data_IF_256104835071
#
_entry.id   IF_256104835071
#
_cell.length_a   1.000
_cell.length_b   1.000
_cell.length_c   1.000
_cell.angle_alpha   90.00
_cell.angle_beta   90.00
_cell.angle_gamma   90.00
#
_symmetry.space_group_name_H-M   'P 1'
#
loop_
_entity.id
_entity.type
_entity.pdbx_description
1 polymer ?
#
# COMPACT_ATOMS: atom_id res chain seq x y z
N UNK A 1 -10.43 14.61 26.98
CA UNK A 1 -11.01 15.38 26.04
C UNK A 1 -11.15 14.64 24.47
N UNK A 2 -12.24 14.54 23.85
CA UNK A 2 -12.80 14.20 22.72
C UNK A 2 -11.87 14.72 21.32
N UNK A 3 -10.99 14.44 20.33
CA UNK A 3 -10.51 14.52 19.67
C UNK A 3 -11.80 14.74 18.89
N UNK A 4 -11.65 15.79 18.10
CA UNK A 4 -13.21 15.71 17.16
C UNK A 4 -12.98 15.41 15.77
N UNK A 5 -12.79 14.14 15.19
CA UNK A 5 -12.83 13.55 13.91
C UNK A 5 -13.64 14.92 12.94
N UNK A 6 -12.85 15.27 12.57
CA UNK A 6 -13.09 16.09 11.07
C UNK A 6 -14.46 15.78 10.10
N UNK A 7 -15.70 15.77 10.51
CA UNK A 7 -16.70 15.97 9.93
C UNK A 7 -16.83 15.36 8.40
N UNK A 8 -17.25 14.21 7.62
CA UNK A 8 -17.01 13.89 6.25
C UNK A 8 -17.40 15.24 5.71
N UNK A 9 -18.38 16.06 6.03
CA UNK A 9 -19.16 17.20 5.31
C UNK A 9 -17.70 18.45 4.88
N UNK A 10 -17.19 18.21 6.37
CA UNK A 10 -16.27 19.62 6.01
C UNK A 10 -15.06 19.16 5.08
N UNK A 11 -14.46 17.74 5.17
CA UNK A 11 -13.78 16.90 3.70
C UNK A 11 -14.89 17.46 2.52
N UNK A 12 -15.44 17.00 2.27
CA UNK A 12 -16.43 17.65 1.28
C UNK A 12 -16.35 19.24 0.53
N UNK A 13 -16.62 20.28 1.81
CA UNK A 13 -16.86 21.48 1.36
C UNK A 13 -15.25 21.77 1.02
N UNK A 14 -14.28 20.96 2.02
CA UNK A 14 -12.60 21.47 0.86
C UNK A 14 -12.73 21.04 0.03
N UNK A 15 -13.15 20.10 -0.53
CA UNK A 15 -13.07 19.60 -2.32
C UNK A 15 -13.54 20.07 -3.45
N UNK A 16 -14.85 20.93 -2.80
CA UNK A 16 -15.58 21.39 -3.79
C UNK A 16 -14.78 22.93 -3.96
N UNK A 17 -14.46 23.60 -2.93
CA UNK A 17 -12.68 24.76 -2.79
C UNK A 17 -12.27 24.64 -4.08
N UNK A 18 -11.73 23.36 -4.25
CA UNK A 18 -10.78 23.15 -5.53
C UNK A 18 -10.78 22.02 -6.70
N UNK A 19 -12.18 22.83 -7.07
CA UNK A 19 -13.02 22.21 -8.16
C UNK A 19 -12.35 20.97 -8.26
N UNK A 20 -12.65 20.03 -7.42
CA UNK A 20 -12.28 18.77 -7.47
C UNK A 20 -13.98 17.92 -7.72
N UNK A 21 -14.67 18.46 -8.03
CA UNK A 21 -16.03 17.37 -8.55
C UNK A 21 -16.48 16.17 -8.79
N UNK A 22 -15.15 15.39 -9.30
CA UNK A 22 -15.20 14.44 -9.85
C UNK A 22 -14.46 13.00 -8.81
N UNK A 23 -14.27 13.74 -7.85
CA UNK A 23 -13.85 12.57 -6.83
C UNK A 23 -14.93 12.32 -6.53
N UNK A 24 -15.72 11.09 -6.90
CA UNK A 24 -16.56 10.31 -6.43
C UNK A 24 -16.88 10.15 -4.61
N UNK A 25 -17.15 11.15 -3.80
CA UNK A 25 -17.72 10.43 -2.59
C UNK A 25 -18.68 9.23 -2.31
N UNK A 26 -19.34 9.14 -3.30
CA UNK A 26 -20.74 7.90 -3.09
C UNK A 26 -20.02 6.54 -2.78
N UNK A 27 -19.03 6.51 -2.35
CA UNK A 27 -18.57 5.21 -2.25
C UNK A 27 -18.13 4.87 -0.04
N UNK A 28 -18.74 6.31 0.44
CA UNK A 28 -18.29 6.44 2.05
C UNK A 28 -19.64 5.43 2.81
N UNK A 29 -20.41 5.73 1.77
CA UNK A 29 -21.76 4.74 2.07
C UNK A 29 -22.22 4.00 1.11
N UNK A 30 -22.23 2.39 0.88
CA UNK A 30 -23.55 1.74 0.28
C UNK A 30 -22.81 0.08 0.64
N UNK A 31 -23.16 -0.38 1.61
CA UNK A 31 -24.10 -1.51 2.27
C UNK A 31 -25.34 -1.74 1.27
N UNK A 32 -25.80 -2.72 0.46
CA UNK A 32 -26.63 -3.78 0.28
C UNK A 32 -27.63 -2.55 -0.98
N UNK A 33 -27.20 -2.71 -1.82
CA UNK A 33 -28.10 -3.35 -2.88
C UNK A 33 -27.71 -3.72 -4.59
N UNK A 34 -28.23 -4.67 -5.22
CA UNK A 34 -28.54 -5.23 -6.10
C UNK A 34 -28.48 -4.74 -7.71
N UNK A 35 -28.18 -5.38 -8.60
CA UNK A 35 -28.07 -5.02 -10.31
C UNK A 35 -27.20 -4.09 -10.40
N UNK A 36 -26.21 -4.34 -10.99
CA UNK A 36 -26.32 -3.72 -12.54
C UNK A 36 -25.09 -4.30 -13.48
N UNK A 37 -25.60 -5.47 -14.30
CA UNK A 37 -25.07 -6.44 -15.36
C UNK A 37 -25.06 -5.42 -16.33
N UNK A 38 -23.99 -5.69 -17.21
CA UNK A 38 -24.36 -5.03 -18.93
C UNK A 38 -23.70 -3.60 -18.71
N UNK A 39 -22.18 -3.58 -19.31
CA UNK A 39 -21.87 -2.63 -19.88
C UNK A 39 -20.05 -2.74 -19.49
N UNK A 40 -19.49 -3.13 -20.42
CA UNK A 40 -17.75 -3.42 -20.85
C UNK A 40 -17.50 -4.53 -21.69
N UNK A 41 -18.04 -5.28 -22.38
CA UNK A 41 -17.51 -5.77 -23.50
C UNK A 41 -17.50 -4.96 -24.68
N UNK A 42 -16.47 -3.98 -25.41
CA UNK A 42 -16.15 -3.73 -26.38
C UNK A 42 -15.02 -2.33 -25.85
N UNK A 43 -14.13 -2.40 -26.07
CA UNK A 43 -13.32 -1.93 -27.08
C UNK A 43 -11.60 -2.27 -26.47
N UNK A 44 -11.27 -3.41 -26.62
CA UNK A 44 -9.69 -3.96 -27.18
C UNK A 44 -9.54 -2.99 -28.27
N UNK A 45 -8.46 -2.60 -28.15
CA UNK A 45 -7.53 -1.66 -29.27
C UNK A 45 -7.23 -0.58 -29.99
N UNK A 46 -6.23 0.22 -29.02
CA UNK A 46 -5.73 1.53 -29.04
C UNK A 46 -4.77 1.82 -28.09
N UNK A 47 -3.31 1.40 -29.03
CA UNK A 47 -2.20 2.44 -28.27
C UNK A 47 -2.65 3.55 -27.24
N UNK A 48 -2.80 3.70 -26.26
CA UNK A 48 -2.95 5.26 -25.71
C UNK A 48 -1.39 5.87 -25.42
N UNK A 49 -0.78 6.73 -26.24
CA UNK A 49 0.23 7.78 -25.93
C UNK A 49 0.06 8.26 -24.92
N UNK A 50 1.32 8.48 -23.82
CA UNK A 50 1.14 9.23 -23.05
C UNK A 50 1.06 10.91 -24.02
N UNK A 51 -0.36 11.53 -23.95
CA UNK A 51 -0.02 13.04 -23.91
C UNK A 51 -1.25 13.39 -23.21
N UNK A 52 -1.13 14.54 -22.20
CA UNK A 52 -2.11 15.28 -21.77
C UNK A 52 -2.14 15.04 -20.61
N UNK A 53 -0.74 15.45 -19.38
CA UNK A 53 -0.92 16.59 -18.67
C UNK A 53 -0.50 17.73 -19.38
N UNK A 54 -0.95 18.52 -19.64
CA UNK A 54 -0.10 19.91 -19.87
C UNK A 54 0.46 20.58 -18.69
N UNK A 55 1.79 21.04 -18.86
CA UNK A 55 2.75 21.62 -17.75
C UNK A 55 2.27 22.79 -18.57
N UNK A 56 2.85 24.21 -17.77
CA UNK A 56 2.61 25.02 -18.11
C UNK A 56 4.61 25.22 -18.56
N UNK A 57 4.85 25.54 -19.64
CA UNK A 57 5.80 25.73 -20.67
C UNK A 57 7.40 26.08 -19.86
N UNK A 58 7.94 25.21 -19.83
CA UNK A 58 9.50 25.63 -19.56
C UNK A 58 9.72 25.96 -20.79
N UNK A 59 10.15 27.46 -21.55
CA UNK A 59 11.74 27.56 -22.21
C UNK A 59 11.57 28.87 -22.13
N UNK A 60 13.45 28.95 -21.96
CA UNK A 60 13.71 30.18 -21.44
C UNK A 60 15.06 30.38 -21.12
N UNK A 61 16.18 29.80 -22.20
CA UNK A 61 17.45 29.67 -22.34
C UNK A 61 18.63 29.46 -21.26
N UNK A 62 19.22 29.14 -21.30
CA UNK A 62 20.83 28.95 -21.07
C UNK A 62 21.67 29.13 -21.00
N UNK A 63 22.62 30.02 -19.61
CA UNK A 63 23.65 30.52 -19.81
C UNK A 63 24.04 29.77 -18.50
N UNK A 64 25.39 29.55 -18.31
CA UNK A 64 26.71 29.90 -17.74
C UNK A 64 26.61 29.56 -16.05
N UNK A 65 27.43 28.28 -15.90
CA UNK A 65 27.94 27.87 -14.43
C UNK A 65 28.54 29.08 -13.71
N UNK A 66 28.22 29.68 -12.73
CA UNK A 66 28.76 30.20 -11.76
C UNK A 66 28.46 30.27 -10.39
N UNK A 67 28.99 29.64 -9.45
CA UNK A 67 28.25 29.69 -7.98
C UNK A 67 27.61 31.34 -7.49
N UNK A 68 27.35 31.52 -7.28
CA UNK A 68 26.58 32.96 -6.55
C UNK A 68 25.32 32.34 -5.68
N UNK A 69 25.45 32.81 -4.01
CA UNK A 69 24.30 32.98 -3.19
C UNK A 69 23.82 34.16 -3.90
N UNK A 70 22.37 33.77 -3.82
CA UNK A 70 21.32 34.65 -4.82
C UNK A 70 20.05 34.91 -3.35
N UNK A 71 20.75 35.24 -2.06
CA UNK A 71 19.61 36.47 -1.56
C UNK A 71 19.17 37.10 -2.37
N UNK A 72 17.85 36.89 -2.24
CA UNK A 72 16.96 37.84 -3.10
C UNK A 72 16.14 38.67 -1.60
N UNK A 73 17.09 40.11 -1.58
CA UNK A 73 16.72 40.60 -0.48
C UNK A 73 15.02 41.82 -1.03
N UNK A 74 14.52 41.04 -0.19
CA UNK A 74 13.22 42.03 -0.19
C UNK A 74 13.19 42.93 0.84
N UNK A 75 12.97 43.91 0.92
CA UNK A 75 13.23 45.24 1.68
C UNK A 75 13.01 44.90 2.90
N UNK A 76 13.42 44.87 4.24
CA UNK A 76 13.65 44.72 5.48
C UNK A 76 12.76 45.88 6.14
N UNK A 77 10.88 46.14 5.94
CA UNK A 77 10.35 47.27 6.86
C UNK A 77 9.67 46.48 7.45
N UNK A 78 11.13 46.44 8.45
CA UNK A 78 10.46 46.06 10.38
C UNK A 78 9.33 46.95 10.47
N UNK A 79 8.52 46.28 10.38
CA UNK A 79 7.52 46.73 11.63
C UNK A 79 7.93 45.97 12.68
N UNK A 80 8.11 46.70 13.74
CA UNK A 80 9.00 45.93 14.79
C UNK A 80 7.85 44.82 15.92
N UNK A 81 7.55 44.28 15.42
CA UNK A 81 6.66 43.40 15.41
C UNK A 81 7.39 41.97 14.89
N UNK A 82 7.78 40.87 16.57
CA UNK A 82 8.02 39.34 16.15
C UNK A 82 7.23 38.53 15.56
N UNK A 83 7.94 37.85 14.77
CA UNK A 83 7.45 36.67 13.71
C UNK A 83 6.27 36.20 14.60
N UNK A 84 6.42 35.76 15.80
CA UNK A 84 5.52 35.31 16.43
C UNK A 84 3.69 36.45 16.88
N UNK A 85 4.33 37.40 16.86
CA UNK A 85 3.04 38.47 17.11
C UNK A 85 2.44 38.52 15.64
N UNK A 86 3.60 39.12 14.57
CA UNK A 86 2.79 38.69 13.16
C UNK A 86 1.80 37.63 12.50
N UNK A 87 1.84 36.67 13.63
CA UNK A 87 1.67 35.05 12.78
C UNK A 87 0.39 35.43 13.83
N UNK A 88 0.17 35.42 15.12
CA UNK A 88 -1.07 35.78 15.67
C UNK A 88 -2.23 37.21 15.10
N UNK A 89 -1.71 37.96 14.40
CA UNK A 89 -2.09 38.90 14.08
C UNK A 89 -2.48 38.20 12.70
N UNK A 90 -2.62 37.36 11.76
CA UNK A 90 -2.53 37.07 10.43
C UNK A 90 -3.48 35.56 10.82
N UNK A 91 -3.27 34.99 12.14
CA UNK A 91 -4.52 33.76 12.30
C UNK A 91 -3.52 32.53 11.56
N UNK A 92 -3.21 31.71 12.08
CA UNK A 92 -2.77 30.44 11.39
C UNK A 92 -4.00 29.57 11.14
N UNK A 93 -5.29 29.72 12.20
CA UNK A 93 -6.14 28.35 11.84
C UNK A 93 -6.74 28.81 10.53
N UNK A 94 -7.08 30.33 10.22
CA UNK A 94 -7.92 30.90 9.10
C UNK A 94 -6.85 30.72 8.18
N UNK A 95 -5.38 30.77 8.15
CA UNK A 95 -4.68 31.09 6.81
C UNK A 95 -3.93 30.01 6.55
N UNK A 96 -4.04 28.68 6.74
CA UNK A 96 -3.12 27.98 7.16
C UNK A 96 -2.75 27.01 5.65
N UNK A 97 -3.47 26.86 5.18
CA UNK A 97 -3.62 26.75 3.47
C UNK A 97 -3.09 27.32 2.95
N UNK A 98 -3.18 28.59 2.89
CA UNK A 98 -2.15 29.56 2.10
C UNK A 98 -0.96 29.79 2.64
N UNK A 99 -0.59 29.56 4.04
CA UNK A 99 0.63 29.57 4.00
C UNK A 99 1.32 27.95 2.99
N UNK A 100 0.84 26.99 3.04
CA UNK A 100 1.27 25.88 2.44
C UNK A 100 1.39 26.07 1.32
N UNK A 101 0.27 26.41 0.62
CA UNK A 101 0.09 27.00 -1.23
C UNK A 101 1.41 27.63 -1.71
N UNK A 102 2.06 28.25 -0.61
CA UNK A 102 3.10 30.05 -0.63
C UNK A 102 4.71 28.60 -0.71
N UNK A 103 4.49 27.78 -0.30
CA UNK A 103 5.46 26.71 -0.51
C UNK A 103 5.95 26.33 -1.47
N UNK A 104 6.94 26.01 -1.78
CA UNK A 104 7.91 25.29 -3.00
C UNK A 104 7.59 23.89 -2.42
N UNK A 105 7.40 22.56 -3.89
CA UNK A 105 6.99 21.24 -3.38
C UNK A 105 8.33 20.48 -2.50
N UNK A 106 9.66 20.65 -2.59
CA UNK A 106 10.29 20.50 -1.80
C UNK A 106 10.11 20.58 -0.30
N UNK A 107 10.04 21.68 0.30
CA UNK A 107 9.54 22.46 1.78
C UNK A 107 8.58 21.42 1.99
N UNK A 108 7.04 21.51 1.10
CA UNK A 108 5.97 20.24 1.48
C UNK A 108 6.93 19.12 1.93
N UNK A 109 7.62 18.57 1.11
CA UNK A 109 7.49 17.41 1.68
C UNK A 109 9.05 17.39 2.65
N UNK A 110 10.11 18.17 3.15
CA UNK A 110 10.56 18.20 4.04
C UNK A 110 9.43 18.57 5.39
N UNK A 111 8.25 18.82 5.01
CA UNK A 111 6.75 18.95 6.22
C UNK A 111 6.47 17.68 6.96
N UNK A 112 6.70 16.53 5.55
CA UNK A 112 5.66 15.26 6.21
C UNK A 112 6.11 14.61 6.87
N UNK A 113 7.57 14.92 7.73
CA UNK A 113 8.19 13.71 8.76
C UNK A 113 6.97 14.28 10.26
N UNK A 114 6.67 16.25 10.00
CA UNK A 114 5.86 16.18 11.17
C UNK A 114 4.73 15.71 11.09
N UNK A 115 3.92 15.05 10.49
CA UNK A 115 2.72 13.95 9.99
C UNK A 115 3.30 13.30 11.07
N UNK A 116 2.08 12.95 11.95
CA UNK A 116 2.25 11.37 13.03
C UNK A 116 1.83 10.49 12.11
N UNK A 117 1.73 8.77 12.59
CA UNK A 117 1.73 7.55 11.76
C UNK A 117 0.17 7.67 11.10
N UNK A 118 -0.84 8.40 12.16
CA UNK A 118 -2.35 8.16 11.87
C UNK A 118 -2.62 9.11 10.56
N UNK A 119 -2.12 10.19 10.82
CA UNK A 119 -1.90 11.33 10.24
C UNK A 119 -1.53 10.77 8.28
N UNK A 120 -0.21 10.23 8.84
CA UNK A 120 0.33 9.85 7.32
C UNK A 120 -0.89 8.29 7.05
N UNK A 121 -1.30 7.57 7.06
CA UNK A 121 -2.27 6.70 7.30
C UNK A 121 -3.90 6.96 6.71
N UNK A 122 -3.74 8.38 6.81
CA UNK A 122 -5.12 9.49 6.70
C UNK A 122 -5.00 9.48 5.47
N UNK A 123 -2.99 10.53 5.05
CA UNK A 123 -2.69 11.05 3.85
C UNK A 123 -2.79 9.64 2.78
N UNK A 124 -2.70 8.45 2.74
CA UNK A 124 -2.52 7.28 2.11
C UNK A 124 -3.55 7.15 1.91
N UNK A 125 -4.96 7.47 2.39
CA UNK A 125 -6.72 7.23 1.59
C UNK A 125 -6.60 8.51 0.59
N UNK A 126 -5.70 9.33 0.26
CA UNK A 126 -5.32 10.16 -1.07
C UNK A 126 -4.74 9.55 -2.55
N UNK A 127 -4.08 8.51 -2.01
CA UNK A 127 -3.77 7.99 -2.84
C UNK A 127 -4.68 6.98 -3.82
N UNK A 128 -5.03 7.08 -5.45
CA UNK A 128 -5.78 6.03 -5.97
C UNK A 128 -5.20 4.33 -6.06
N UNK A 129 -6.03 3.65 -6.18
CA UNK A 129 -6.17 2.04 -5.86
C UNK A 129 -5.37 1.74 -6.13
N UNK A 130 -5.31 2.28 -7.99
CA UNK A 130 -3.51 1.70 -8.49
C UNK A 130 -2.00 1.96 -7.84
N UNK A 131 -2.05 3.35 -7.67
CA UNK A 131 -0.58 3.48 -6.83
C UNK A 131 -0.83 2.63 -5.54
N UNK A 132 -1.71 2.76 -4.84
CA UNK A 132 -1.48 1.73 -3.46
C UNK A 132 -1.05 0.16 -3.62
N UNK A 133 -2.03 -0.37 -4.79
CA UNK A 133 -1.33 -1.58 -5.40
C UNK A 133 0.07 -1.75 -5.83
N UNK A 134 0.55 -0.53 -6.85
CA UNK A 134 1.93 -0.23 -6.85
C UNK A 134 3.23 -0.02 -5.70
N UNK A 135 2.62 0.73 -4.76
CA UNK A 135 3.19 1.21 -3.51
C UNK A 135 3.47 -0.21 -2.59
N UNK A 136 2.30 -0.78 -2.64
CA UNK A 136 2.61 -2.60 -1.84
C UNK A 136 3.81 -3.49 -2.99
N UNK A 137 3.46 -3.18 -4.48
CA UNK A 137 4.43 -3.97 -5.52
C UNK A 137 5.61 -3.65 -5.22
N UNK A 138 5.93 -2.39 -4.31
CA UNK A 138 7.55 -1.96 -4.80
C UNK A 138 8.10 -2.93 -2.77
N UNK A 139 7.08 -3.24 -2.25
CA UNK A 139 7.77 -4.03 -1.19
C UNK A 139 8.47 -5.25 -1.06
N UNK A 140 9.84 -5.80 -0.33
CA UNK A 140 9.79 -6.75 -0.17
C UNK A 140 8.91 -8.14 -0.13
N UNK A 141 9.35 -9.29 -0.35
CA UNK A 141 8.21 -9.99 -0.36
C UNK A 141 7.78 -10.51 0.71
N UNK A 142 8.55 -11.33 1.57
CA UNK A 142 8.31 -10.89 3.02
C UNK A 142 7.07 -10.52 3.59
N UNK A 143 7.37 -8.83 3.26
CA UNK A 143 6.43 -8.02 4.03
C UNK A 143 4.68 -8.02 3.09
N UNK A 144 5.43 -8.32 1.99
CA UNK A 144 4.04 -8.54 1.04
C UNK A 144 3.15 -10.05 1.34
N UNK A 145 4.15 -10.62 1.53
CA UNK A 145 3.23 -12.29 2.26
C UNK A 145 2.22 -11.97 3.82
N UNK A 146 3.35 -11.10 4.61
CA UNK A 146 3.07 -10.61 5.84
C UNK A 146 1.78 -9.45 6.34
N UNK A 147 1.95 -9.01 4.98
CA UNK A 147 0.66 -8.24 4.51
C UNK A 147 -0.84 -8.55 4.43
N UNK A 148 -0.66 -9.62 3.08
CA UNK A 148 -1.48 -10.54 2.37
C UNK A 148 -1.97 -11.26 3.53
N UNK A 149 -1.35 -11.91 4.56
CA UNK A 149 -1.67 -13.31 5.76
C UNK A 149 -2.25 -12.19 6.50
N UNK A 150 -1.89 -11.02 7.13
CA UNK A 150 -2.88 -10.42 8.33
C UNK A 150 -4.23 -10.18 7.50
N UNK A 151 -4.57 -10.18 6.34
CA UNK A 151 -6.07 -9.91 5.95
C UNK A 151 -6.42 -10.99 5.40
N UNK A 152 -6.22 -12.26 5.12
CA UNK A 152 -6.41 -13.28 4.62
C UNK A 152 -5.92 -14.23 5.43
N UNK A 153 -6.51 -15.29 6.26
CA UNK A 153 -6.37 -16.60 6.55
C UNK A 153 -5.97 -18.07 5.92
N UNK A 154 -4.72 -17.95 6.00
CA UNK A 154 -3.76 -19.16 5.50
C UNK A 154 -4.14 -20.08 4.48
N UNK A 155 -5.25 -20.74 4.61
CA UNK A 155 -6.26 -21.80 3.97
C UNK A 155 -6.97 -20.85 3.26
N UNK A 156 -7.89 -19.89 3.36
CA UNK A 156 -8.35 -19.24 2.34
C UNK A 156 -6.66 -18.21 1.42
N UNK A 157 -6.37 -17.99 1.91
CA UNK A 157 -4.78 -17.52 0.71
C UNK A 157 -4.93 -18.70 -0.43
N UNK A 158 -4.47 -19.49 0.42
CA UNK A 158 -3.93 -21.10 -0.51
C UNK A 158 -4.52 -21.20 -1.12
N UNK A 159 -6.26 -21.25 -1.11
CA UNK A 159 -7.27 -21.49 -2.02
C UNK A 159 -7.76 -20.03 -3.19
N UNK A 160 -6.69 -19.64 -3.16
CA UNK A 160 -7.35 -18.62 -4.19
C UNK A 160 -5.90 -18.86 -5.28
N UNK A 161 -5.00 -20.17 -4.88
CA UNK A 161 -4.07 -20.40 -6.30
C UNK A 161 -4.37 -21.70 -6.59
N UNK A 162 -4.69 -22.15 -8.07
CA UNK A 162 -4.19 -23.12 -8.94
C UNK A 162 -3.33 -24.23 -8.40
N UNK A 163 -3.66 -25.06 -8.45
CA UNK A 163 -2.68 -26.28 -8.21
C UNK A 163 -1.10 -26.18 -8.77
N UNK A 164 -1.10 -26.09 -10.28
CA UNK A 164 0.20 -25.37 -11.11
C UNK A 164 1.00 -24.63 -9.57
N UNK A 165 0.48 -23.62 -9.35
CA UNK A 165 0.93 -22.35 -8.59
C UNK A 165 1.01 -22.57 -7.49
N UNK A 166 0.70 -23.93 -6.59
CA UNK A 166 0.65 -24.40 -5.23
C UNK A 166 1.74 -25.44 -5.38
N UNK A 167 2.26 -25.96 -6.08
CA UNK A 167 3.32 -26.95 -6.93
C UNK A 167 4.61 -26.15 -6.63
N UNK A 168 4.83 -25.19 -6.81
CA UNK A 168 6.14 -24.13 -6.07
C UNK A 168 6.68 -24.31 -5.42
N UNK A 169 5.39 -24.59 -4.46
CA UNK A 169 5.72 -24.87 -3.03
C UNK A 169 6.47 -26.33 -2.62
N UNK A 170 5.98 -26.93 -3.02
CA UNK A 170 6.33 -28.61 -3.08
C UNK A 170 7.77 -29.06 -3.64
N UNK A 171 7.64 -28.00 -5.09
CA UNK A 171 9.15 -27.54 -5.38
C UNK A 171 10.28 -27.41 -4.89
N UNK A 172 9.73 -26.58 -3.83
CA UNK A 172 11.02 -25.99 -3.01
C UNK A 172 12.01 -26.60 -2.63
N UNK A 173 13.18 -26.17 -2.76
CA UNK A 173 14.16 -27.50 -2.37
C UNK A 173 14.47 -27.36 -0.68
N UNK A 174 14.04 -26.23 0.05
CA UNK A 174 13.68 -26.06 1.22
C UNK A 174 13.05 -27.32 2.06
N UNK A 175 11.78 -27.81 1.51
CA UNK A 175 10.79 -29.09 1.90
C UNK A 175 11.28 -30.15 1.56
N UNK A 176 11.57 -30.60 2.27
CA UNK A 176 12.23 -32.19 2.19
C UNK A 176 11.22 -33.36 2.49
N UNK A 177 11.95 -34.86 2.66
CA UNK A 177 11.12 -36.01 2.53
C UNK A 177 10.43 -36.11 4.07
N UNK A 178 11.19 -35.50 4.70
CA UNK A 178 10.37 -35.46 6.36
C UNK A 178 9.54 -34.75 6.03
N UNK A 179 9.59 -33.24 6.02
CA UNK A 179 8.38 -32.50 5.75
C UNK A 179 7.21 -32.56 4.80
N UNK A 180 7.71 -33.16 4.05
CA UNK A 180 6.30 -33.97 2.69
C UNK A 180 6.02 -35.04 3.64
N UNK A 181 6.53 -36.07 3.89
CA UNK A 181 5.56 -37.11 5.10
C UNK A 181 4.77 -36.71 6.47
N UNK A 182 5.22 -35.90 7.14
CA UNK A 182 4.71 -35.26 8.01
C UNK A 182 3.20 -34.25 7.83
N UNK A 183 3.24 -33.85 5.68
CA UNK A 183 2.34 -33.04 5.46
C UNK A 183 1.30 -33.95 5.03
N UNK A 184 1.39 -35.22 5.01
CA UNK A 184 0.68 -36.35 4.55
C UNK A 184 -0.30 -36.91 5.98
N UNK A 185 0.59 -36.84 6.78
CA UNK A 185 -0.22 -37.23 8.02
C UNK A 185 -1.25 -36.92 8.27
N UNK A 186 -1.83 -35.75 7.35
CA UNK A 186 -3.08 -35.22 8.08
C UNK A 186 -4.27 -35.84 6.74
N UNK A 187 -3.57 -36.21 5.89
CA UNK A 187 -4.57 -37.01 4.31
C UNK A 187 -5.66 -38.12 5.31
N UNK A 188 -6.65 -38.35 4.68
CA UNK A 188 -7.12 -39.58 5.14
C UNK A 188 -6.55 -40.76 4.56
N UNK A 189 -6.99 -41.98 5.20
CA UNK A 189 -5.78 -43.29 4.57
C UNK A 189 -6.56 -43.45 2.60
N UNK A 190 -7.12 -43.71 2.49
CA UNK A 190 -7.56 -44.07 0.99
C UNK A 190 -7.17 -43.08 0.33
N UNK A 191 -6.79 -42.14 0.85
CA UNK A 191 -5.96 -40.84 0.07
C UNK A 191 -4.43 -41.13 0.10
N UNK A 192 -4.26 -41.71 1.00
CA UNK A 192 -2.22 -42.29 1.32
C UNK A 192 -2.38 -43.68 0.20
N UNK A 193 -3.28 -44.02 0.35
CA UNK A 193 -3.25 -45.70 -0.18
C UNK A 193 -3.16 -45.30 -1.82
N UNK A 194 -4.41 -44.03 -2.37
CA UNK A 194 -3.90 -44.15 -3.99
C UNK A 194 -2.82 -43.37 -4.24
N UNK A 195 -2.74 -42.60 -3.36
CA UNK A 195 -0.73 -41.48 -3.59
C UNK A 195 0.04 -42.85 -3.50
N UNK A 196 -0.07 -43.55 -3.01
CA UNK A 196 1.41 -44.90 -2.65
C UNK A 196 1.37 -45.68 -4.03
N UNK A 197 -0.14 -46.29 -4.40
CA UNK A 197 -0.37 -46.86 -5.53
C UNK A 197 0.35 -46.28 -6.57
N UNK A 198 -0.41 -44.61 -6.43
CA UNK A 198 0.64 -44.18 -8.06
C UNK A 198 1.40 -43.99 -8.09
N UNK A 199 2.68 -44.22 -7.29
CA UNK A 199 3.55 -44.13 -7.33
C UNK A 199 4.86 -45.20 -7.42
N UNK A 200 4.14 -45.96 -6.81
CA UNK A 200 4.98 -47.75 -6.81
C UNK A 200 4.34 -48.49 -7.29
N UNK A 201 2.78 -48.83 -7.83
CA UNK A 201 2.36 -49.51 -8.80
C UNK A 201 1.49 -50.60 -7.70
N UNK A 202 1.78 -50.81 -6.47
CA UNK A 202 1.41 -52.03 -5.29
C UNK A 202 0.37 -51.71 -5.08
N UNK A 203 -0.13 -52.83 -4.80
CA UNK A 203 -2.00 -52.70 -4.40
C UNK A 203 -1.15 -52.52 -2.81
N UNK A 204 -1.93 -51.40 -2.05
CA UNK A 204 -1.73 -50.71 -0.37
C UNK A 204 -3.25 -51.17 0.21
N UNK A 205 -4.14 -51.42 -0.40
CA UNK A 205 -5.68 -51.58 0.47
C UNK A 205 -5.17 -52.35 1.66
N UNK A 206 -4.58 -53.04 2.08
CA UNK A 206 -4.25 -53.96 3.43
C UNK A 206 -3.35 -52.80 4.59
N UNK A 207 -2.66 -52.00 4.04
CA UNK A 207 -1.65 -51.21 4.79
C UNK A 207 -2.31 -50.19 5.27
N UNK A 208 -2.32 -50.55 6.59
CA UNK A 208 -2.88 -49.10 7.96
C UNK A 208 -1.99 -47.73 7.82
N UNK A 209 -2.62 -46.87 8.40
CA UNK A 209 -2.16 -45.57 8.49
C UNK A 209 -0.63 -45.34 8.54
N UNK A 210 0.02 -45.85 9.92
CA UNK A 210 1.48 -45.56 10.33
C UNK A 210 2.28 -46.26 9.15
N UNK A 211 1.54 -48.01 8.43
CA UNK A 211 2.51 -48.42 7.32
C UNK A 211 2.81 -47.96 6.18
N UNK A 212 1.51 -47.48 5.55
CA UNK A 212 1.52 -46.21 4.36
C UNK A 212 2.79 -45.22 4.56
N UNK A 213 2.73 -44.27 5.76
CA UNK A 213 3.36 -43.34 6.17
C UNK A 213 5.18 -44.08 6.23
N UNK A 214 5.54 -45.05 6.84
CA UNK A 214 6.62 -45.72 6.72
C UNK A 214 6.91 -45.63 5.69
N UNK A 215 6.19 -46.46 4.85
CA UNK A 215 6.41 -46.73 3.42
C UNK A 215 7.03 -45.38 2.26
N UNK A 216 5.76 -44.41 2.96
CA UNK A 216 6.37 -43.08 2.15
C UNK A 216 7.61 -41.92 2.60
N UNK A 217 8.57 -42.70 3.86
CA UNK A 217 9.87 -42.09 4.08
C UNK A 217 10.93 -42.68 3.31
N UNK A 218 10.16 -44.21 2.75
CA UNK A 218 11.38 -44.73 1.96
C UNK A 218 11.43 -44.37 0.57
N UNK A 219 10.98 -43.32 0.13
CA UNK A 219 10.46 -42.49 -1.37
C UNK A 219 11.77 -41.33 -1.04
N UNK A 220 12.18 -41.23 -2.40
CA UNK A 220 12.85 -39.67 -2.97
C UNK A 220 11.51 -38.71 -2.64
N UNK A 221 12.19 -37.49 -3.11
CA UNK A 221 11.47 -36.37 -3.06
C UNK A 221 10.43 -36.38 -4.50
N UNK A 222 11.60 -36.79 -5.28
CA UNK A 222 11.32 -36.78 -6.93
C UNK A 222 10.05 -37.20 -7.31
N UNK A 223 9.60 -39.07 -6.71
CA UNK A 223 8.77 -39.75 -6.15
C UNK A 223 7.48 -39.48 -5.86
N UNK A 224 7.76 -38.64 -4.45
CA UNK A 224 6.72 -37.89 -3.88
C UNK A 224 6.16 -36.61 -4.84
N UNK A 225 6.74 -35.95 -4.99
CA UNK A 225 6.51 -34.68 -6.38
C UNK A 225 5.54 -35.50 -7.01
N UNK A 226 5.93 -36.32 -7.76
CA UNK A 226 5.39 -37.41 -8.86
C UNK A 226 3.52 -37.29 -8.25
N UNK A 227 3.95 -38.17 -7.70
CA UNK A 227 2.51 -38.64 -6.52
C UNK A 227 1.26 -37.94 -6.72
N UNK A 228 2.18 -36.27 -5.61
CA UNK A 228 1.19 -34.83 -5.31
C UNK A 228 0.81 -34.41 -6.46
N UNK A 229 1.64 -34.66 -8.08
CA UNK A 229 0.84 -34.27 -8.90
C UNK A 229 -0.46 -34.36 -9.65
N UNK A 230 -0.57 -35.95 -8.77
CA UNK A 230 -1.72 -37.00 -9.85
C UNK A 230 -3.13 -37.16 -8.62
N UNK A 231 -2.57 -36.11 -7.43
CA UNK A 231 -3.99 -35.88 -5.90
C UNK A 231 -4.46 -34.79 -6.85
N UNK A 232 -5.81 -35.11 -6.16
CA UNK A 232 -6.91 -34.28 -6.35
C UNK A 232 -6.83 -32.65 -5.27
N UNK A 233 -7.43 -31.67 -5.72
CA UNK A 233 -7.27 -30.28 -5.72
C UNK A 233 -7.15 -29.83 -4.29
N UNK A 234 -8.10 -30.75 -3.63
CA UNK A 234 -8.69 -30.63 -2.12
C UNK A 234 -7.61 -31.13 -1.22
N UNK A 235 -7.22 -32.17 -1.53
CA UNK A 235 -6.52 -33.30 -0.79
C UNK A 235 -4.85 -32.31 -1.08
N UNK A 236 -4.54 -31.67 -2.24
CA UNK A 236 -3.26 -31.26 -2.72
C UNK A 236 -3.28 -29.90 -1.73
N UNK A 237 -4.31 -29.03 -1.61
CA UNK A 237 -4.70 -27.94 -0.97
C UNK A 237 -4.25 -28.13 0.35
N UNK A 238 -4.77 -29.17 1.51
CA UNK A 238 -4.90 -29.18 2.39
C UNK A 238 -3.24 -30.16 2.76
N UNK A 239 -2.92 -30.93 2.04
CA UNK A 239 -1.15 -30.96 2.31
C UNK A 239 -0.60 -29.99 1.92
N UNK A 240 -0.46 -29.03 0.81
CA UNK A 240 0.13 -27.41 1.07
C UNK A 240 0.32 -26.79 2.54
N UNK A 241 -1.27 -26.25 2.91
CA UNK A 241 -1.26 -26.32 4.03
C UNK A 241 -1.07 -26.45 5.12
N UNK A 242 -0.78 -27.92 5.46
CA UNK A 242 0.11 -28.39 6.31
C UNK A 242 1.44 -28.43 6.68
N UNK A 243 2.02 -28.40 5.50
CA UNK A 243 3.25 -27.71 5.50
C UNK A 243 4.17 -26.47 5.12
N UNK A 244 3.32 -25.16 5.18
CA UNK A 244 3.21 -24.16 5.06
C UNK A 244 2.98 -23.61 6.00
N UNK A 245 1.75 -24.35 6.92
CA UNK A 245 1.68 -24.25 8.61
C UNK A 245 2.66 -24.27 9.51
N UNK A 246 3.65 -25.42 8.89
CA UNK A 246 4.70 -25.81 9.82
C UNK A 246 6.04 -24.97 9.25
N UNK A 247 5.94 -24.46 7.90
CA UNK A 247 7.14 -23.68 7.85
C UNK A 247 6.39 -22.82 6.52
N UNK A 248 6.35 -21.32 7.56
CA UNK A 248 5.62 -19.93 6.25
C UNK A 248 6.34 -19.64 5.62
N UNK A 249 7.62 -20.04 5.56
CA UNK A 249 8.69 -19.82 4.53
C UNK A 249 8.65 -19.82 2.96
N UNK A 250 8.01 -21.28 3.28
CA UNK A 250 7.88 -22.05 1.72
C UNK A 250 6.81 -20.76 1.10
N UNK A 251 5.84 -19.89 1.05
CA UNK A 251 5.62 -18.92 0.79
C UNK A 251 6.39 -18.46 0.08
N UNK A 252 7.58 -18.55 0.14
CA UNK A 252 8.13 -17.38 -0.75
C UNK A 252 8.49 -18.05 -2.18
N UNK A 253 8.22 -19.24 -2.16
CA UNK A 253 8.14 -20.24 -3.65
C UNK A 253 7.44 -19.71 -4.15
N UNK A 254 6.22 -18.49 -4.05
CA UNK A 254 4.87 -18.72 -5.07
C UNK A 254 5.36 -17.21 -5.77
N UNK A 255 5.09 -16.99 -6.87
CA UNK A 255 5.46 -16.07 -7.87
C UNK A 255 4.73 -14.96 -7.45
N UNK A 256 5.84 -14.03 -7.54
CA UNK A 256 5.25 -12.15 -6.83
C UNK A 256 3.95 -11.80 -8.14
N UNK A 257 3.80 -12.64 -8.76
CA UNK A 257 2.94 -11.74 -10.26
C UNK A 257 1.23 -12.73 -9.81
N UNK A 258 1.92 -13.76 -8.87
CA UNK A 258 0.03 -14.29 -8.03
C UNK A 258 0.35 -13.57 -6.79
N UNK A 259 0.84 -13.06 -6.08
CA UNK A 259 0.47 -12.40 -4.96
C UNK A 259 0.12 -11.18 -5.28
N UNK A 260 0.26 -10.27 -6.49
CA UNK A 260 -0.03 -9.50 -6.59
C UNK A 260 -1.77 -9.37 -7.27
N UNK A 261 -1.55 -10.04 -7.80
CA UNK A 261 -3.18 -10.78 -8.45
C UNK A 261 -4.19 -10.66 -7.23
N UNK A 262 -3.53 -11.13 -5.75
CA UNK A 262 -4.27 -11.20 -4.64
C UNK A 262 -4.33 -9.75 -4.14
N UNK A 263 -3.18 -9.04 -4.23
CA UNK A 263 -3.29 -7.81 -4.02
C UNK A 263 -4.26 -6.86 -4.57
N UNK A 264 -3.94 -6.76 -6.08
CA UNK A 264 -5.21 -6.32 -6.48
C UNK A 264 -6.79 -6.31 -6.87
N UNK A 265 -6.87 -7.76 -6.33
CA UNK A 265 -8.80 -7.87 -6.12
C UNK A 265 -8.76 -7.53 -4.67
N UNK A 266 -8.02 -6.94 -3.69
CA UNK A 266 -8.38 -6.08 -2.33
C UNK A 266 -9.31 -4.64 -2.60
N UNK A 267 -10.26 -4.35 -1.93
CA UNK A 267 -11.03 -2.86 -2.00
C UNK A 267 -9.75 -2.48 -0.95
N UNK A 268 -9.83 -0.57 -2.02
CA UNK A 268 -8.97 0.28 -1.32
C UNK A 268 -9.15 0.35 0.08
N UNK A 269 -10.19 0.53 0.68
CA UNK A 269 -9.76 0.48 2.44
C UNK A 269 -9.00 -0.35 3.14
N UNK A 270 -9.07 -2.01 2.55
CA UNK A 270 -8.35 -2.62 3.14
C UNK A 270 -6.28 -2.42 2.64
N UNK A 271 -6.21 -2.37 1.30
CA UNK A 271 -5.40 -2.09 0.76
C UNK A 271 -4.41 -0.92 2.06
N UNK A 272 -5.22 0.02 2.03
CA UNK A 272 -5.16 1.42 3.11
C UNK A 272 -4.60 1.07 4.49
N UNK A 273 -5.66 -0.09 5.15
CA UNK A 273 -5.18 -0.46 6.56
C UNK A 273 -3.95 -1.27 6.66
N UNK A 274 -3.52 -2.23 5.26
CA UNK A 274 -2.13 -2.51 4.99
C UNK A 274 -0.86 -1.85 5.63
N UNK A 275 -0.89 -0.43 5.27
CA UNK A 275 0.09 0.35 5.41
C UNK A 275 -0.03 0.73 6.95
N UNK A 276 -0.87 0.33 7.68
CA UNK A 276 -0.36 0.01 9.06
C UNK A 276 0.51 -0.56 9.56
N UNK A 277 1.24 -1.60 8.39
CA UNK A 277 1.58 -2.91 9.35
C UNK A 277 3.13 -2.13 8.80
N UNK A 278 3.55 -0.88 8.05
CA UNK A 278 5.19 -0.21 7.79
C UNK A 278 5.31 0.56 9.08
N UNK A 279 6.59 0.97 9.31
CA UNK A 279 6.78 1.98 10.10
C UNK A 279 7.32 3.10 9.41
N UNK A 280 6.55 4.17 10.53
CA UNK A 280 6.64 5.72 9.95
C UNK A 280 7.27 6.12 8.89
N UNK A 281 8.69 5.84 9.30
CA UNK A 281 9.78 6.04 7.51
C UNK A 281 9.21 6.14 6.48
N UNK A 282 9.00 4.77 6.13
CA UNK A 282 8.16 4.37 5.01
C UNK A 282 7.20 4.72 4.59
N UNK A 283 6.13 5.01 5.50
CA UNK A 283 5.00 5.92 5.55
C UNK A 283 5.05 7.28 4.83
N UNK A 284 6.38 8.05 5.85
CA UNK A 284 6.77 9.55 5.00
C UNK A 284 7.01 9.01 3.68
N UNK A 285 7.96 7.91 3.12
CA UNK A 285 8.42 8.04 1.95
C UNK A 285 7.61 8.05 0.88
N UNK A 286 6.21 7.42 0.98
CA UNK A 286 4.91 7.03 0.56
C UNK A 286 4.16 8.39 0.35
N UNK A 287 3.91 8.85 1.28
CA UNK A 287 3.52 10.16 1.43
C UNK A 287 4.20 11.38 0.68
N UNK A 288 5.03 11.29 0.76
CA UNK A 288 6.37 12.60 -0.27
C UNK A 288 6.06 12.25 -1.91
N UNK A 289 5.53 11.11 -2.13
CA UNK A 289 5.36 10.86 -3.75
C UNK A 289 3.92 11.34 -3.99
N UNK A 290 2.97 11.84 -3.12
CA UNK A 290 1.91 12.50 -3.47
C UNK A 290 2.07 13.87 -4.54
N UNK A 291 1.13 13.82 -5.18
CA UNK A 291 0.83 14.58 -6.16
C UNK A 291 0.62 16.23 -5.14
N UNK A 292 0.96 17.69 -5.77
CA UNK A 292 1.17 18.68 -4.80
C UNK A 292 0.02 19.22 -4.42
N UNK A 293 -1.11 19.01 -5.03
CA UNK A 293 -2.61 18.71 -4.34
C UNK A 293 -2.77 17.89 -3.15
N UNK A 294 -2.95 17.00 -3.57
CA UNK A 294 -2.88 15.70 -2.37
C UNK A 294 -2.09 16.09 -1.32
N UNK A 295 -0.76 16.20 -1.47
CA UNK A 295 0.13 16.49 -0.48
C UNK A 295 -0.05 18.11 0.47
N UNK A 296 -0.68 18.95 -0.16
CA UNK A 296 -1.33 19.92 0.64
C UNK A 296 -2.18 19.39 1.65
N UNK A 297 -3.25 18.20 1.32
CA UNK A 297 -4.51 18.35 2.14
C UNK A 297 -3.70 17.18 3.07
N UNK A 298 -2.68 16.26 2.91
CA UNK A 298 -2.00 15.90 4.22
C UNK A 298 -1.77 16.75 5.58
N UNK A 299 -0.85 17.94 4.61
CA UNK A 299 0.06 18.62 5.05
C UNK A 299 -0.63 19.20 6.39
N UNK A 300 -1.91 19.69 5.20
CA UNK A 300 -2.99 20.55 6.38
C UNK A 300 -2.99 19.98 7.95
N UNK A 301 -3.09 18.97 7.80
CA UNK A 301 -3.42 17.75 9.19
C UNK A 301 -2.19 17.97 10.53
N UNK A 302 -1.41 18.58 9.70
CA UNK A 302 -0.07 18.91 11.06
C UNK A 302 -0.95 19.50 12.11
N UNK A 303 -0.19 19.38 13.45
CA UNK A 303 -1.31 19.98 14.71
C UNK A 303 -0.41 21.73 14.57
N UNK A 304 -1.56 22.60 14.61
CA UNK A 304 -1.56 24.17 14.61
C UNK A 304 -0.38 24.60 15.53
N UNK A 305 -0.22 24.02 16.87
CA UNK A 305 0.97 24.36 17.53
C UNK A 305 2.30 24.03 16.87
N UNK A 306 2.27 23.03 16.08
CA UNK A 306 4.03 22.68 15.29
C UNK A 306 3.98 23.64 14.02
N UNK A 307 2.85 23.40 13.70
CA UNK A 307 2.71 24.43 12.48
C UNK A 307 3.35 25.69 12.58
N UNK A 308 2.84 26.51 13.35
CA UNK A 308 3.11 27.90 14.27
C UNK A 308 4.35 27.65 14.59
N UNK A 309 5.08 26.40 15.15
CA UNK A 309 6.40 26.66 15.59
C UNK A 309 7.30 26.84 14.19
N UNK A 310 6.75 25.83 13.12
CA UNK A 310 7.60 25.65 12.56
C UNK A 310 7.56 26.93 11.32
N UNK A 311 6.85 27.22 11.18
CA UNK A 311 6.73 29.07 10.73
C UNK A 311 7.63 29.77 10.91
N UNK A 312 7.53 29.93 12.67
CA UNK A 312 8.19 31.09 13.20
C UNK A 312 9.83 30.88 13.09
N UNK A 313 9.98 29.83 13.55
CA UNK A 313 11.19 29.36 13.64
C UNK A 313 11.99 28.77 11.77
N UNK A 314 11.88 28.84 10.70
CA UNK A 314 12.22 28.04 9.44
C UNK A 314 11.64 29.00 8.62
N UNK A 315 10.20 29.98 8.57
CA UNK A 315 10.05 30.32 7.45
C UNK A 315 9.43 31.50 8.01
N UNK A 316 9.99 32.46 8.65
CA UNK A 316 9.69 33.96 9.03
C UNK A 316 9.22 34.68 7.83
N UNK A 317 10.04 34.14 6.96
CA UNK A 317 9.19 35.51 5.23
C UNK A 317 8.02 35.26 4.70
N UNK A 318 7.85 33.55 5.08
CA UNK A 318 6.66 33.39 4.89
C UNK A 318 5.28 34.13 5.06
N UNK A 319 5.76 34.51 6.82
CA UNK A 319 5.01 35.00 7.86
C UNK A 319 4.92 36.48 7.22
N UNK A 320 6.33 37.34 6.82
CA UNK A 320 6.18 38.73 6.81
C UNK A 320 6.00 38.82 5.22
N UNK A 321 5.67 38.18 4.76
CA UNK A 321 5.00 37.86 2.95
C UNK A 321 3.69 38.37 3.31
N UNK A 322 3.02 37.28 4.11
CA UNK A 322 1.40 37.52 4.65
C UNK A 322 0.94 38.35 5.27
N UNK A 323 1.86 39.38 6.08
CA UNK A 323 1.43 40.32 6.87
C UNK A 323 1.55 41.43 5.53
N UNK A 324 2.55 42.03 4.68
CA UNK A 324 3.17 42.96 3.96
C UNK A 324 1.66 42.85 2.74
N UNK A 325 1.14 41.58 2.78
CA UNK A 325 -0.02 41.87 1.20
C UNK A 325 -1.37 41.97 1.96
N UNK A 326 -1.64 42.14 3.39
CA UNK A 326 -2.72 41.97 4.24
C UNK A 326 -2.95 43.82 4.93
N UNK A 327 -2.02 44.64 3.80
CA UNK A 327 -1.84 45.77 4.43
C UNK A 327 -2.45 47.43 3.50
N UNK A 328 -2.78 46.40 2.21
CA UNK A 328 -3.25 47.35 1.28
C UNK A 328 -4.71 47.69 0.91
N UNK A 329 -5.77 46.52 1.77
CA UNK A 329 -6.79 46.84 2.33
C UNK A 329 -7.17 47.53 3.14
N UNK A 330 -6.90 48.73 3.77
CA UNK A 330 -7.98 49.13 4.09
C UNK A 330 -9.05 50.26 3.73
#
# INVERSE_FOLDING_TARGET
MKVDAISNDTAYYFLRQLGLERFNVKNLNAGHCAKARSWESKKAKGAWSMSRYAEPDENGEVEGVDGQNNNVAYLSRSNGNSPTEQLKKIGLSANKFTFLRMMRGSTLRALVPYLNKEQLLLAMRLFPKMLLVRLIGSLPKDMLLKMILHTIPLKKFLALFKAKVLFSIVANKRLNVREMVNGLEHLPREELQRLMTNITGSDTTQLNKPELLGMFRELDKLQLMNGLRKMGQEHFLEFVYQVTKKDPQLLMALPRGELMKVVNSMPKPTLVELFNLLPKSQLEQFVSMLPYKALLVALYQIDNKTMESLLVNQFPDLIAALAGDGLEAA
#
